data_IF_574069338630
#
_entry.id   IF_574069338630
#
_cell.length_a   1.000
_cell.length_b   1.000
_cell.length_c   1.000
_cell.angle_alpha   90.00
_cell.angle_beta   90.00
_cell.angle_gamma   90.00
#
_symmetry.space_group_name_H-M   'P 1'
#
loop_
_entity.id
_entity.type
_entity.pdbx_description
1 polymer ?
#
# COMPACT_ATOMS: atom_id res chain seq x y z
N UNK A 1 2.57 16.30 37.06
CA UNK A 1 2.81 16.88 35.78
C UNK A 1 2.95 16.47 34.87
N UNK A 2 2.45 15.56 33.69
CA UNK A 2 3.21 15.29 32.86
C UNK A 2 3.33 16.31 31.73
N UNK A 3 4.63 15.86 30.93
CA UNK A 3 4.74 17.10 30.03
C UNK A 3 3.70 16.80 28.92
N UNK A 4 3.49 17.68 28.20
CA UNK A 4 2.49 17.51 27.00
C UNK A 4 3.48 16.69 26.03
N UNK A 5 2.73 15.59 25.86
CA UNK A 5 3.02 14.68 24.37
C UNK A 5 2.78 15.41 23.65
N UNK A 6 4.56 16.03 22.38
CA UNK A 6 4.82 16.55 21.61
C UNK A 6 4.04 15.95 20.25
N UNK A 7 3.16 17.28 19.90
CA UNK A 7 2.08 16.45 18.81
C UNK A 7 2.78 15.78 17.83
N UNK A 8 2.92 14.70 17.53
CA UNK A 8 3.55 14.36 16.51
C UNK A 8 2.72 14.78 15.02
N UNK A 9 3.31 16.03 14.39
CA UNK A 9 3.49 16.53 13.79
C UNK A 9 3.02 16.12 11.85
N UNK A 10 3.50 14.64 11.89
CA UNK A 10 3.44 13.84 11.16
C UNK A 10 2.05 13.02 10.73
N UNK A 11 1.67 13.41 12.12
CA UNK A 11 -0.06 12.60 12.15
C UNK A 11 -0.87 13.14 10.52
N UNK A 12 -1.02 12.05 10.12
CA UNK A 12 -2.35 12.32 8.66
C UNK A 12 -3.17 13.09 9.22
N UNK A 13 -3.42 14.42 8.80
CA UNK A 13 -4.55 15.27 9.31
C UNK A 13 -5.25 15.14 8.07
N UNK A 14 -6.79 15.06 8.32
CA UNK A 14 -7.72 15.05 7.74
C UNK A 14 -7.82 13.71 7.16
N UNK A 15 -6.80 12.90 6.79
CA UNK A 15 -7.51 11.01 7.24
C UNK A 15 -8.18 10.75 8.21
N UNK A 16 -9.73 10.01 8.12
CA UNK A 16 -9.86 9.00 9.06
C UNK A 16 -10.45 7.35 8.27
N UNK A 17 -10.90 6.88 9.00
CA UNK A 17 -11.04 5.44 8.58
C UNK A 17 -11.91 5.19 7.28
N UNK A 18 -13.37 6.39 7.39
CA UNK A 18 -13.79 6.27 5.94
C UNK A 18 -13.53 7.12 4.65
N UNK A 19 -12.35 8.02 4.87
CA UNK A 19 -11.57 8.58 4.13
C UNK A 19 -11.46 7.66 2.88
N UNK A 20 -11.40 8.03 1.53
CA UNK A 20 -11.09 7.70 0.51
C UNK A 20 -9.99 8.24 0.18
N UNK A 21 -8.91 6.96 -0.22
CA UNK A 21 -7.91 7.64 -0.60
C UNK A 21 -7.50 6.79 -2.03
N UNK A 22 -6.28 7.56 -2.15
CA UNK A 22 -6.15 7.59 -4.17
C UNK A 22 -4.71 7.30 -3.76
N UNK A 23 -4.27 6.42 -5.48
CA UNK A 23 -2.68 6.51 -5.34
C UNK A 23 -2.68 6.92 -7.10
N UNK A 24 -2.08 7.51 -7.78
CA UNK A 24 -1.56 7.00 -8.92
C UNK A 24 -0.86 6.54 -9.20
N UNK A 25 -1.03 5.71 -10.71
CA UNK A 25 -0.85 3.93 -10.63
C UNK A 25 0.39 4.01 -12.02
N UNK A 26 1.18 3.50 -12.58
CA UNK A 26 1.71 3.90 -13.79
C UNK A 26 1.14 2.74 -14.72
N UNK A 27 0.84 3.25 -15.98
CA UNK A 27 -0.06 2.04 -16.53
C UNK A 27 0.32 0.51 -17.07
N UNK A 28 1.71 0.57 -16.63
CA UNK A 28 2.38 -1.16 -16.76
C UNK A 28 1.78 -1.85 -15.66
N UNK A 29 1.95 -1.17 -14.03
CA UNK A 29 1.75 -1.49 -12.97
C UNK A 29 0.07 -1.78 -13.03
N UNK A 30 -0.59 -1.06 -13.32
CA UNK A 30 -2.18 -1.03 -13.53
C UNK A 30 -2.56 -2.83 -14.18
N UNK A 31 -1.68 -2.70 -15.40
CA UNK A 31 -1.47 -4.16 -16.09
C UNK A 31 -1.47 -5.46 -14.96
N UNK A 32 -0.32 -5.11 -14.24
CA UNK A 32 0.25 -6.26 -13.32
C UNK A 32 -1.17 -6.30 -12.62
N UNK A 33 -1.49 -5.41 -12.15
CA UNK A 33 -2.95 -5.42 -10.72
C UNK A 33 -4.09 -6.72 -11.73
N UNK A 34 -4.61 -5.88 -12.63
CA UNK A 34 -5.60 -6.60 -13.24
C UNK A 34 -5.37 -7.98 -13.31
N UNK A 35 -4.56 -8.05 -13.95
CA UNK A 35 -3.64 -9.67 -14.00
C UNK A 35 -2.99 -10.09 -12.89
N UNK A 36 -3.43 -10.20 -11.56
CA UNK A 36 -3.17 -10.39 -10.92
C UNK A 36 -1.36 -10.92 -10.68
N UNK A 37 -0.72 -10.38 -11.42
CA UNK A 37 0.59 -10.81 -11.86
C UNK A 37 1.52 -10.57 -10.50
N UNK A 38 2.28 -11.29 -10.15
CA UNK A 38 3.79 -10.91 -9.15
C UNK A 38 4.88 -11.30 -9.96
N UNK A 39 5.44 -10.17 -9.83
CA UNK A 39 7.02 -10.06 -10.26
C UNK A 39 7.90 -10.40 -9.31
N UNK A 40 8.69 -11.15 -9.20
CA UNK A 40 9.42 -11.50 -7.99
C UNK A 40 10.44 -10.33 -7.70
N UNK A 41 10.75 -10.00 -6.72
CA UNK A 41 11.14 -8.57 -6.02
C UNK A 41 10.59 -7.26 -6.35
N UNK A 42 9.87 -7.39 -7.44
CA UNK A 42 9.80 -6.11 -7.96
C UNK A 42 7.96 -5.71 -7.73
N UNK A 43 6.82 -6.84 -7.28
CA UNK A 43 5.58 -6.19 -7.58
C UNK A 43 4.92 -7.39 -7.30
N UNK A 44 3.71 -6.98 -6.44
CA UNK A 44 2.67 -7.98 -5.74
C UNK A 44 1.12 -6.99 -5.96
N UNK A 45 0.45 -7.85 -6.33
CA UNK A 45 -1.16 -6.92 -7.18
C UNK A 45 -2.08 -6.96 -5.97
N UNK A 46 -1.75 -7.67 -5.07
CA UNK A 46 -2.17 -7.62 -3.38
C UNK A 46 -1.79 -6.59 -2.36
N UNK A 47 -0.86 -5.68 -2.97
CA UNK A 47 -0.13 -4.50 -2.17
C UNK A 47 0.11 -3.36 -2.97
N UNK A 48 0.09 -2.38 -1.86
CA UNK A 48 0.23 -1.07 -2.14
C UNK A 48 1.10 -0.35 -0.90
N UNK A 49 1.51 0.80 -1.56
CA UNK A 49 2.62 1.89 -0.73
C UNK A 49 2.91 3.32 -1.52
N UNK A 50 3.29 3.89 -0.34
CA UNK A 50 4.07 5.22 -1.07
C UNK A 50 2.64 6.35 -1.20
N UNK A 51 2.68 7.71 -2.17
CA UNK A 51 2.12 8.79 -2.10
C UNK A 51 0.47 8.42 -2.06
N UNK A 52 -0.05 8.92 -1.70
CA UNK A 52 -1.37 8.74 -1.93
C UNK A 52 -1.82 10.05 -1.35
N UNK A 53 -2.59 10.73 -2.16
CA UNK A 53 -4.18 11.75 -1.56
C UNK A 53 -5.32 11.15 -1.08
N UNK A 54 -5.83 12.27 -0.56
CA UNK A 54 -7.57 12.38 -0.32
C UNK A 54 -8.27 12.32 -1.87
N UNK A 55 -9.46 11.75 -1.94
CA UNK A 55 -10.36 11.24 -3.36
C UNK A 55 -10.78 12.29 -3.26
N UNK A 56 -11.53 13.33 -2.16
CA UNK A 56 -12.42 14.36 -2.05
C UNK A 56 -11.38 16.05 -2.90
N UNK A 57 -9.95 15.79 -2.37
CA UNK A 57 -9.33 16.89 -2.56
C UNK A 57 -8.98 17.06 -4.11
N UNK A 58 -9.61 15.71 -4.91
CA UNK A 58 -8.97 15.83 -6.43
C UNK A 58 -9.75 16.43 -7.62
N UNK A 59 -9.40 17.50 -8.38
CA UNK A 59 -9.93 17.99 -9.26
C UNK A 59 -10.34 17.40 -10.17
N UNK A 60 -11.81 17.97 -10.54
CA UNK A 60 -12.43 17.74 -11.85
C UNK A 60 -11.76 18.10 -13.13
N UNK A 61 -11.10 16.78 -13.95
CA UNK A 61 -10.86 17.92 -15.39
C UNK A 61 -9.80 16.29 -16.02
N UNK A 62 -9.15 16.56 -17.24
CA UNK A 62 -8.31 15.92 -18.21
C UNK A 62 -7.30 14.95 -17.25
N UNK A 63 -6.70 13.99 -17.87
CA UNK A 63 -5.94 13.32 -17.37
C UNK A 63 -4.75 13.98 -17.45
N UNK A 64 -4.10 15.01 -18.29
CA UNK A 64 -3.51 16.06 -17.93
C UNK A 64 -3.39 16.61 -16.48
N UNK A 65 -4.47 17.01 -16.30
CA UNK A 65 -4.98 17.54 -15.37
C UNK A 65 -4.47 16.70 -13.58
N UNK A 66 -4.67 15.62 -13.93
CA UNK A 66 -4.93 14.68 -13.25
C UNK A 66 -2.98 14.42 -12.56
N UNK A 67 -2.48 14.22 -14.04
CA UNK A 67 -1.02 14.24 -13.95
C UNK A 67 -0.16 15.40 -13.67
N UNK A 68 -1.06 16.16 -13.19
CA UNK A 68 -0.05 17.73 -12.91
C UNK A 68 -0.49 17.70 -11.22
N UNK A 69 -1.84 17.44 -11.07
CA UNK A 69 -2.01 17.64 -9.59
C UNK A 69 -1.25 16.30 -8.73
N UNK A 70 -0.99 15.40 -9.20
CA UNK A 70 -0.23 14.11 -8.49
C UNK A 70 1.27 14.94 -8.66
N UNK A 71 2.12 15.92 -9.72
CA UNK A 71 2.88 16.28 -10.11
C UNK A 71 3.61 14.90 -11.04
N UNK A 72 3.13 13.99 -11.22
CA UNK A 72 3.72 13.10 -11.97
C UNK A 72 4.04 13.09 -13.38
N UNK A 73 3.30 14.59 -13.74
CA UNK A 73 4.17 14.98 -15.22
C UNK A 73 5.26 15.73 -15.25
N UNK A 74 5.96 16.38 -14.23
CA UNK A 74 7.14 16.66 -13.90
C UNK A 74 8.23 14.89 -13.72
N UNK A 75 7.84 14.04 -13.56
CA UNK A 75 8.67 13.03 -13.25
C UNK A 75 9.02 12.23 -14.60
N UNK A 76 10.22 12.25 -15.10
CA UNK A 76 11.10 11.83 -16.08
C UNK A 76 10.47 10.22 -16.93
N UNK A 77 9.81 10.63 -18.07
CA UNK A 77 9.41 9.52 -18.46
C UNK A 77 7.89 8.43 -17.98
N UNK A 78 7.62 9.49 -17.16
CA UNK A 78 6.17 9.12 -16.90
C UNK A 78 5.20 9.02 -18.31
N UNK A 79 4.11 8.21 -18.41
CA UNK A 79 3.15 8.18 -19.32
C UNK A 79 2.30 9.59 -19.75
N UNK A 80 2.28 9.99 -20.84
CA UNK A 80 1.14 10.91 -20.86
C UNK A 80 -0.30 9.79 -21.77
N UNK A 81 -1.39 11.28 -21.63
CA UNK A 81 -2.68 10.44 -21.86
C UNK A 81 -3.25 9.53 -21.02
N UNK A 82 -4.10 8.21 -21.26
CA UNK A 82 -4.46 7.67 -20.07
C UNK A 82 -3.80 7.08 -18.78
N UNK A 83 -4.32 7.67 -17.56
CA UNK A 83 -3.90 7.48 -16.72
C UNK A 83 -4.92 6.73 -15.46
N UNK A 84 -3.95 5.87 -14.81
CA UNK A 84 -4.46 4.90 -13.76
C UNK A 84 -4.57 5.66 -12.00
N UNK A 85 -5.47 4.87 -11.41
CA UNK A 85 -5.64 5.46 -9.98
C UNK A 85 -6.02 4.24 -9.57
N UNK A 86 -5.81 4.01 -8.52
CA UNK A 86 -5.48 2.83 -7.24
C UNK A 86 -6.61 3.89 -6.28
N UNK A 87 -8.12 3.08 -5.92
CA UNK A 87 -9.08 3.91 -5.17
C UNK A 87 -9.54 2.86 -4.01
N UNK A 88 -9.48 3.48 -2.48
CA UNK A 88 -9.55 2.28 -1.47
C UNK A 88 -10.08 3.29 -0.19
N UNK A 89 -10.80 2.59 0.99
CA UNK A 89 -10.80 3.73 2.12
C UNK A 89 -9.62 3.11 2.96
N UNK A 90 -9.47 4.06 3.58
CA UNK A 90 -7.91 4.17 4.76
C UNK A 90 -8.10 3.08 5.85
N UNK A 91 -9.41 2.90 6.25
CA UNK A 91 -9.39 2.27 7.70
C UNK A 91 -9.17 2.22 8.68
N UNK A 92 -7.74 2.94 8.51
CA UNK A 92 -6.98 3.08 9.64
C UNK A 92 -6.09 3.94 9.41
N UNK A 93 -5.89 5.74 10.30
CA UNK A 93 -5.06 6.31 10.32
C UNK A 93 -3.53 5.84 10.35
N UNK A 94 -3.38 4.65 11.05
CA UNK A 94 -2.24 4.06 11.73
C UNK A 94 -1.45 3.92 10.77
N UNK A 95 -1.93 3.90 9.19
CA UNK A 95 -0.91 3.48 8.14
C UNK A 95 -0.14 4.57 7.00
N UNK A 96 -0.67 5.79 7.69
CA UNK A 96 -0.82 6.80 7.23
C UNK A 96 0.12 8.31 8.18
N UNK A 97 1.39 8.68 7.38
CA UNK A 97 1.84 9.94 7.62
C UNK A 97 1.96 10.99 6.64
N UNK A 98 1.71 12.75 7.06
CA UNK A 98 2.05 13.58 6.68
C UNK A 98 3.40 13.92 5.65
N UNK A 99 3.92 13.51 4.56
CA UNK A 99 5.04 13.99 3.51
C UNK A 99 5.97 15.01 3.80
N UNK A 100 6.53 15.41 5.14
CA UNK A 100 7.43 16.07 5.54
C UNK A 100 8.68 15.82 4.97
N UNK A 101 9.35 16.20 4.41
CA UNK A 101 10.79 15.83 4.35
C UNK A 101 11.77 17.28 3.01
N UNK A 102 12.70 16.75 2.30
CA UNK A 102 12.90 17.55 1.42
C UNK A 102 13.80 16.97 0.06
N UNK A 103 14.34 17.62 -0.75
CA UNK A 103 15.03 17.53 -1.75
C UNK A 103 16.50 16.84 -1.51
N UNK A 104 16.90 17.37 0.10
CA UNK A 104 18.45 17.28 0.33
C UNK A 104 18.02 16.61 1.59
N UNK A 105 19.21 16.26 2.30
CA UNK A 105 18.74 15.87 3.75
C UNK A 105 19.04 17.35 4.52
N UNK A 106 19.87 18.11 4.37
CA UNK A 106 19.48 19.18 4.98
C UNK A 106 18.32 20.05 4.82
N UNK A 107 17.54 20.36 3.63
CA UNK A 107 15.76 20.53 3.57
C UNK A 107 15.12 19.60 4.75
N UNK A 108 15.72 18.35 4.89
CA UNK A 108 14.63 17.47 4.91
C UNK A 108 14.70 17.10 6.95
N UNK A 109 16.15 17.73 7.25
CA UNK A 109 16.37 18.05 8.82
C UNK A 109 16.10 19.67 9.01
N UNK A 110 15.61 20.58 7.98
CA UNK A 110 14.97 21.76 8.21
C UNK A 110 13.07 21.58 9.20
N UNK A 111 12.91 20.10 8.59
CA UNK A 111 11.58 19.91 8.66
C UNK A 111 11.54 18.77 9.37
N UNK A 112 12.22 18.69 10.48
CA UNK A 112 12.12 17.93 11.56
C UNK A 112 12.21 16.43 10.79
N UNK A 113 12.74 15.87 10.24
CA UNK A 113 12.44 14.06 9.18
C UNK A 113 14.09 14.36 8.57
N UNK A 114 13.97 13.21 8.65
CA UNK A 114 15.51 12.39 7.75
C UNK A 114 14.75 12.09 6.36
N UNK A 115 13.43 12.49 5.69
CA UNK A 115 12.55 11.63 5.15
C UNK A 115 12.95 12.62 3.21
N UNK A 116 13.93 11.92 2.21
CA UNK A 116 14.59 12.65 0.94
C UNK A 116 13.74 12.03 -0.18
N UNK A 117 13.05 12.48 -1.04
CA UNK A 117 13.10 12.53 -2.10
C UNK A 117 13.27 13.47 -3.15
N UNK A 118 13.83 13.02 -4.81
CA UNK A 118 14.28 13.48 -5.56
C UNK A 118 12.63 14.76 -5.94
N UNK A 119 13.09 15.27 -6.74
CA UNK A 119 12.31 16.27 -7.36
C UNK A 119 11.19 15.31 -8.70
N UNK A 120 9.88 15.67 -8.44
CA UNK A 120 9.57 16.90 -8.15
C UNK A 120 8.66 17.42 -6.68
N UNK A 121 9.16 16.30 -5.58
CA UNK A 121 8.69 16.44 -4.34
C UNK A 121 9.13 17.75 -3.53
N UNK A 122 8.07 18.23 -3.13
CA UNK A 122 7.92 19.34 -2.55
C UNK A 122 8.70 19.13 -0.20
N UNK A 123 8.41 18.18 -0.02
CA UNK A 123 8.53 18.14 1.73
C UNK A 123 7.50 18.38 2.43
N UNK A 124 6.73 19.31 1.84
CA UNK A 124 5.68 20.28 2.87
C UNK A 124 4.40 19.47 3.06
N UNK A 125 4.25 18.27 2.61
CA UNK A 125 2.94 17.59 2.95
C UNK A 125 1.73 17.91 1.68
N UNK A 126 2.23 18.25 0.37
CA UNK A 126 1.50 18.65 -0.35
C UNK A 126 1.96 18.28 -1.79
N UNK A 127 1.71 17.96 -2.54
CA UNK A 127 1.74 17.42 -4.05
C UNK A 127 2.21 18.96 -4.70
N UNK A 128 2.90 18.79 -5.74
CA UNK A 128 4.10 20.10 -6.80
C UNK A 128 3.10 19.99 -7.79
N UNK A 129 1.94 20.63 -7.68
CA UNK A 129 1.33 21.38 -8.26
C UNK A 129 1.15 22.52 -8.19
N UNK A 130 0.17 23.43 -9.40
CA UNK A 130 -0.41 24.82 -9.11
C UNK A 130 -1.54 24.94 -8.65
N UNK A 131 -2.22 23.93 -8.34
CA UNK A 131 -3.32 24.24 -6.67
C UNK A 131 -2.87 22.51 -6.10
N UNK A 132 -1.71 22.73 -4.97
CA UNK A 132 -1.57 21.41 -4.15
C UNK A 132 -2.19 21.11 -3.32
N UNK A 133 -2.54 19.77 -3.69
CA UNK A 133 -3.50 19.07 -2.76
C UNK A 133 -2.79 18.02 -1.22
N UNK A 134 -3.46 17.94 -0.24
CA UNK A 134 -2.51 17.22 0.90
C UNK A 134 -1.87 15.71 -0.13
N UNK A 135 -0.72 15.92 0.67
CA UNK A 135 -0.39 14.78 -0.09
C UNK A 135 0.29 13.79 1.41
N UNK A 136 0.00 12.45 1.36
CA UNK A 136 0.19 10.93 2.55
C UNK A 136 1.40 9.79 2.16
N UNK A 137 2.28 9.97 3.24
CA UNK A 137 2.92 8.70 2.50
C UNK A 137 2.11 7.36 3.01
N UNK A 138 1.76 6.02 2.56
CA UNK A 138 1.65 4.89 2.83
C UNK A 138 1.97 4.24 3.10
N UNK A 139 2.41 3.32 4.31
CA UNK A 139 3.37 1.73 4.42
C UNK A 139 2.57 1.09 3.16
N UNK A 140 3.80 0.14 2.91
CA UNK A 140 3.63 -0.72 2.37
C UNK A 140 2.61 -1.79 2.71
N UNK A 141 1.32 -1.44 2.52
CA UNK A 141 0.51 -2.77 3.23
C UNK A 141 -0.78 -3.58 1.83
N UNK A 142 -1.58 -4.85 2.49
CA UNK A 142 -2.28 -5.41 1.56
C UNK A 142 -3.19 -4.29 1.28
N UNK A 143 -3.89 -4.15 0.28
CA UNK A 143 -5.03 -3.63 -0.44
C UNK A 143 -6.56 -4.03 0.38
N UNK A 144 -7.09 -3.49 1.06
CA UNK A 144 -8.34 -3.40 1.56
C UNK A 144 -8.83 -4.25 0.42
N UNK A 145 -9.67 -5.05 0.71
CA UNK A 145 -10.67 -5.66 -0.26
C UNK A 145 -12.09 -4.53 -0.50
N UNK A 146 -12.43 -4.58 -2.16
CA UNK A 146 -13.56 -3.59 -2.77
C UNK A 146 -12.56 -1.81 -3.13
N UNK A 147 -11.34 -2.31 -3.15
CA UNK A 147 -10.35 -1.79 -3.62
C UNK A 147 -10.57 -1.33 -5.20
N UNK A 148 -10.28 -0.51 -5.48
CA UNK A 148 -11.13 -0.26 -7.03
C UNK A 148 -10.13 0.29 -7.99
N UNK A 149 -9.59 0.04 -9.36
CA UNK A 149 -8.45 0.46 -10.03
C UNK A 149 -9.41 1.23 -11.28
N UNK A 150 -9.34 2.51 -11.44
CA UNK A 150 -9.97 3.33 -11.88
C UNK A 150 -8.75 3.98 -13.43
N UNK A 151 -9.49 3.52 -14.70
CA UNK A 151 -9.07 4.06 -15.73
C UNK A 151 -9.43 5.59 -16.22
N UNK A 152 -8.61 6.51 -16.37
CA UNK A 152 -8.91 7.69 -16.57
C UNK A 152 -8.40 8.34 -17.85
N UNK A 153 -9.47 8.60 -18.93
CA UNK A 153 -9.12 8.61 -20.29
C UNK A 153 -8.42 10.34 -20.56
N UNK A 154 -8.06 10.47 -21.58
CA UNK A 154 -7.90 12.13 -21.91
C UNK A 154 -8.20 13.41 -21.82
N UNK A 155 -9.85 12.91 -22.30
CA UNK A 155 -10.58 13.40 -21.74
C UNK A 155 -11.19 13.91 -20.48
N UNK A 156 -10.66 13.15 -19.79
CA UNK A 156 -11.24 13.72 -18.14
C UNK A 156 -12.03 12.13 -17.87
N UNK A 157 -12.89 11.68 -18.95
CA UNK A 157 -13.86 10.50 -18.36
C UNK A 157 -12.99 8.97 -17.55
N UNK A 158 -13.59 9.21 -16.08
CA UNK A 158 -13.35 7.90 -15.92
C UNK A 158 -14.36 7.07 -15.83
N UNK A 159 -13.37 5.87 -15.34
CA UNK A 159 -14.40 4.37 -15.63
C UNK A 159 -13.46 3.43 -14.53
N UNK A 160 -14.10 2.93 -13.52
CA UNK A 160 -13.79 1.28 -12.99
C UNK A 160 -13.31 0.31 -13.64
N UNK A 161 -11.99 0.02 -14.09
CA UNK A 161 -11.33 -1.15 -14.83
C UNK A 161 -11.32 -2.67 -14.02
N UNK A 162 -11.65 -2.56 -12.62
CA UNK A 162 -11.38 -3.83 -11.64
C UNK A 162 -11.46 -3.39 -10.24
N UNK A 163 -11.90 -4.82 -9.78
CA UNK A 163 -12.06 -4.24 -8.09
C UNK A 163 -11.28 -5.47 -7.65
N UNK A 164 -10.90 -5.26 -6.51
CA UNK A 164 -9.94 -6.08 -5.69
C UNK A 164 -10.71 -6.98 -4.81
N UNK A 165 -10.99 -8.40 -4.21
CA UNK A 165 -11.98 -9.23 -3.65
C UNK A 165 -11.10 -9.39 -2.17
N UNK A 166 -10.05 -9.58 -2.29
CA UNK A 166 -8.96 -9.74 -0.97
C UNK A 166 -7.96 -10.11 -1.58
N UNK A 167 -7.28 -11.03 -0.69
CA UNK A 167 -5.48 -11.48 -0.96
C UNK A 167 -5.75 -13.30 -1.19
N UNK A 168 -6.87 -13.66 -0.89
CA UNK A 168 -6.93 -15.21 -1.85
C UNK A 168 -7.84 -14.85 -3.24
N UNK A 169 -8.63 -14.48 -3.61
CA UNK A 169 -8.98 -14.16 -4.56
C UNK A 169 -8.72 -12.86 -5.76
N UNK A 170 -8.02 -11.71 -5.66
CA UNK A 170 -7.40 -10.72 -6.19
C UNK A 170 -8.40 -9.80 -6.76
N UNK A 171 -7.70 -9.76 -7.94
CA UNK A 171 -8.20 -8.60 -8.64
C UNK A 171 -9.47 -9.40 -9.61
N UNK A 172 -10.44 -8.59 -10.08
CA UNK A 172 -11.25 -8.96 -10.74
C UNK A 172 -11.47 -7.98 -11.95
N UNK A 173 -11.34 -8.00 -12.92
CA UNK A 173 -11.26 -7.15 -14.30
C UNK A 173 -12.76 -6.61 -14.19
N UNK A 174 -13.23 -5.31 -14.63
CA UNK A 174 -14.28 -5.42 -15.24
C UNK A 174 -14.77 -5.70 -17.05
N UNK A 175 -15.62 -5.89 -17.20
CA UNK A 175 -16.07 -6.51 -18.84
C UNK A 175 -15.62 -5.42 -19.79
N UNK A 176 -15.03 -3.83 -19.52
CA UNK A 176 -14.65 -3.22 -20.84
C UNK A 176 -13.34 -3.01 -20.69
N UNK A 177 -12.71 -3.99 -20.06
CA UNK A 177 -11.20 -3.83 -19.95
C UNK A 177 -10.48 -4.98 -20.93
N UNK A 178 -9.95 -4.42 -21.78
CA UNK A 178 -8.67 -5.07 -23.22
C UNK A 178 -7.67 -4.50 -22.32
N UNK A 179 -6.83 -5.39 -21.76
CA UNK A 179 -5.19 -5.34 -21.20
C UNK A 179 -4.48 -6.66 -22.24
N UNK A 180 -3.78 -6.38 -23.32
CA UNK A 180 -3.34 -7.24 -23.75
C UNK A 180 -3.68 -8.43 -24.84
N UNK A 181 -3.04 -9.35 -25.65
CA UNK A 181 -3.97 -10.21 -26.40
C UNK A 181 -4.37 -11.27 -25.46
N UNK A 182 -4.50 -11.27 -24.04
CA UNK A 182 -4.56 -12.28 -23.43
C UNK A 182 -5.77 -12.16 -22.65
N UNK A 183 -7.14 -12.80 -22.69
CA UNK A 183 -8.49 -12.33 -21.86
C UNK A 183 -8.27 -13.41 -20.73
N UNK A 184 -6.93 -14.47 -20.37
CA UNK A 184 -6.93 -15.24 -19.93
C UNK A 184 -5.92 -14.76 -18.35
N UNK A 185 -7.10 -14.44 -17.32
CA UNK A 185 -6.52 -13.89 -16.06
C UNK A 185 -6.53 -14.86 -15.08
N UNK A 186 -4.75 -15.35 -14.75
CA UNK A 186 -4.85 -16.68 -13.94
C UNK A 186 -6.01 -16.00 -12.35
N UNK A 187 -6.60 -16.95 -11.93
CA UNK A 187 -6.31 -16.77 -10.16
C UNK A 187 -5.00 -16.51 -9.39
N UNK A 188 -5.23 -15.57 -8.55
CA UNK A 188 -3.97 -14.76 -8.22
C UNK A 188 -2.83 -16.06 -7.34
N UNK A 189 -1.67 -16.06 -7.97
CA UNK A 189 -0.88 -17.04 -7.41
C UNK A 189 -1.39 -16.93 -5.98
N UNK A 190 -1.46 -17.82 -5.46
CA UNK A 190 -1.54 -18.07 -3.61
C UNK A 190 -0.47 -17.62 -2.75
N UNK A 191 -0.68 -16.77 -2.44
CA UNK A 191 0.56 -16.61 -1.76
C UNK A 191 1.51 -17.29 -1.20
N UNK A 192 2.55 -17.97 -1.51
CA UNK A 192 3.54 -18.81 -0.67
C UNK A 192 4.25 -17.79 0.17
N UNK A 193 3.79 -17.24 1.15
CA UNK A 193 4.07 -16.57 2.18
C UNK A 193 5.31 -16.88 2.53
N UNK A 194 6.70 -16.98 2.04
CA UNK A 194 7.53 -17.75 2.62
C UNK A 194 8.21 -16.43 4.11
N UNK A 195 7.70 -15.45 4.30
CA UNK A 195 7.59 -14.39 5.23
C UNK A 195 6.30 -14.19 5.38
N UNK A 196 5.74 -14.37 6.73
CA UNK A 196 4.40 -14.09 7.23
C UNK A 196 4.45 -12.82 7.75
N UNK A 197 3.03 -11.65 7.29
CA UNK A 197 3.51 -10.38 7.58
C UNK A 197 2.05 -9.62 7.14
N UNK A 198 1.74 -8.36 7.13
CA UNK A 198 0.13 -7.15 7.05
C UNK A 198 -0.70 -7.16 8.13
N UNK A 199 -1.75 -6.81 7.96
CA UNK A 199 -2.98 -7.63 8.41
C UNK A 199 -3.18 -8.38 9.48
N UNK A 200 -2.90 -8.77 10.45
CA UNK A 200 -3.80 -10.32 11.15
C UNK A 200 -4.44 -9.76 12.10
N UNK A 201 -5.44 -10.71 12.71
CA UNK A 201 -6.56 -10.62 13.41
C UNK A 201 -6.48 -12.17 14.14
N UNK A 202 -6.54 -11.91 15.47
CA UNK A 202 -7.48 -12.80 16.35
C UNK A 202 -8.75 -13.02 16.44
N UNK A 203 -9.15 -14.06 16.29
CA UNK A 203 -11.39 -14.09 16.38
C UNK A 203 -11.29 -15.91 17.15
N UNK A 204 -12.07 -15.93 17.92
CA UNK A 204 -12.06 -16.64 19.05
C UNK A 204 -10.97 -17.40 19.48
N UNK A 205 -10.18 -16.66 19.69
CA UNK A 205 -8.56 -17.44 20.20
C UNK A 205 -8.01 -18.36 18.94
N UNK A 206 -8.10 -17.30 17.95
CA UNK A 206 -7.59 -18.00 16.61
C UNK A 206 -6.85 -17.26 16.00
N UNK A 207 -5.34 -17.57 15.36
CA UNK A 207 -4.94 -16.42 14.29
C UNK A 207 -5.50 -16.65 13.08
N UNK A 208 -5.42 -15.39 12.59
CA UNK A 208 -5.64 -15.64 10.96
C UNK A 208 -4.82 -14.17 10.09
N UNK A 209 -4.49 -14.50 9.15
CA UNK A 209 -4.44 -13.47 8.34
C UNK A 209 -5.29 -12.54 7.86
N UNK A 210 -5.50 -11.22 8.37
CA UNK A 210 -7.03 -10.16 7.61
C UNK A 210 -6.53 -9.29 6.43
N UNK A 211 -7.50 -9.15 5.53
CA UNK A 211 -7.64 -7.65 4.97
C UNK A 211 -9.08 -7.08 5.58
N UNK A 212 -8.67 -5.79 5.48
CA UNK A 212 -9.49 -4.71 5.94
C UNK A 212 -11.24 -4.84 4.63
N UNK A 213 -12.06 -5.19 5.13
CA UNK A 213 -13.23 -5.32 4.00
C UNK A 213 -13.48 -4.22 3.41
N UNK A 214 -14.80 -4.39 2.34
CA UNK A 214 -14.91 -3.00 1.28
C UNK A 214 -15.70 -1.69 1.66
N UNK A 215 -15.96 -2.34 3.69
CA UNK A 215 -16.46 -0.86 4.26
C UNK A 215 -15.82 -0.64 5.80
N UNK A 216 -15.19 0.24 6.08
CA UNK A 216 -14.86 0.78 7.18
C UNK A 216 -15.63 -0.01 8.58
N UNK A 217 -14.53 -0.56 9.44
CA UNK A 217 -15.24 -1.07 10.88
C UNK A 217 -15.48 -2.49 10.31
N UNK A 218 -15.17 -3.51 9.13
CA UNK A 218 -15.23 -4.91 9.00
C UNK A 218 -14.22 -5.18 8.62
N UNK A 219 -13.36 -6.86 8.77
CA UNK A 219 -12.88 -6.93 8.25
C UNK A 219 -12.98 -8.67 7.55
N UNK A 220 -12.13 -8.53 6.70
CA UNK A 220 -11.89 -10.55 6.14
C UNK A 220 -10.88 -11.38 6.87
N UNK A 221 -11.41 -12.02 7.14
CA UNK A 221 -10.33 -13.32 7.99
C UNK A 221 -10.33 -14.55 6.90
N UNK A 222 -8.69 -14.68 7.05
CA UNK A 222 -8.33 -15.52 5.88
C UNK A 222 -7.61 -17.04 7.14
N UNK A 223 -8.11 -18.49 6.81
CA UNK A 223 -7.24 -19.36 7.18
C UNK A 223 -6.01 -18.95 7.22
N UNK A 224 -4.78 -19.46 8.09
CA UNK A 224 -3.24 -19.63 7.80
C UNK A 224 -2.83 -20.56 6.76
N UNK A 225 -1.90 -20.25 6.20
CA UNK A 225 -1.61 -21.73 5.67
C UNK A 225 -1.25 -22.81 5.90
N UNK A 226 -1.79 -24.23 5.41
CA UNK A 226 -2.03 -25.21 6.02
C UNK A 226 -2.82 -25.56 7.37
N UNK A 227 -3.51 -24.53 7.73
CA UNK A 227 -4.73 -24.97 8.51
C UNK A 227 -5.86 -25.48 7.84
N UNK A 228 -6.65 -26.09 8.70
CA UNK A 228 -8.25 -25.96 8.30
C UNK A 228 -9.06 -24.81 9.00
N UNK A 229 -9.98 -24.46 7.35
CA UNK A 229 -10.58 -23.45 7.78
C UNK A 229 -12.06 -24.08 8.62
N UNK A 230 -12.29 -22.79 9.42
CA UNK A 230 -13.34 -22.88 10.46
C UNK A 230 -14.68 -23.24 9.75
N UNK A 231 -15.74 -24.01 10.11
CA UNK A 231 -17.12 -24.35 9.49
C UNK A 231 -17.91 -23.46 9.19
N UNK A 232 -17.91 -22.54 9.72
CA UNK A 232 -18.22 -21.01 9.32
C UNK A 232 -17.91 -20.39 8.30
N UNK A 233 -16.65 -20.60 7.92
CA UNK A 233 -16.01 -19.82 6.63
C UNK A 233 -16.32 -20.55 5.24
N UNK A 234 -16.94 -19.61 5.17
CA UNK A 234 -17.43 -19.37 3.30
C UNK A 234 -16.48 -20.30 2.28
N UNK A 235 -17.05 -20.78 1.39
CA UNK A 235 -16.23 -21.08 0.49
C UNK A 235 -16.61 -20.11 -0.91
N UNK A 236 -15.58 -19.80 -1.70
CA UNK A 236 -15.84 -19.11 -2.87
C UNK A 236 -14.95 -19.33 -3.64
N UNK A 237 -14.44 -19.58 -4.98
CA UNK A 237 -13.65 -19.36 -5.85
C UNK A 237 -12.38 -20.30 -5.71
N UNK A 238 -12.49 -21.45 -4.29
CA UNK A 238 -11.48 -21.81 -3.85
C UNK A 238 -10.76 -21.51 -2.76
N UNK A 239 -11.47 -20.00 -2.46
CA UNK A 239 -11.06 -19.36 -1.01
C UNK A 239 -12.03 -19.73 0.04
N UNK A 240 -11.37 -19.82 1.62
CA UNK A 240 -12.06 -19.62 2.69
C UNK A 240 -11.71 -18.49 3.69
N UNK A 241 -12.71 -17.99 3.61
CA UNK A 241 -12.84 -16.71 4.38
C UNK A 241 -14.18 -16.44 5.18
N UNK A 242 -14.04 -15.61 6.35
CA UNK A 242 -15.08 -15.13 6.62
C UNK A 242 -15.10 -13.56 6.98
N UNK A 243 -16.27 -12.93 6.55
CA UNK A 243 -16.21 -11.63 7.33
C UNK A 243 -16.65 -11.17 8.16
N UNK A 244 -16.11 -9.98 9.30
CA UNK A 244 -16.56 -10.06 10.45
C UNK A 244 -16.76 -8.28 10.77
N UNK A 245 -17.36 -7.65 11.58
CA UNK A 245 -16.92 -6.46 12.56
C UNK A 245 -15.65 -6.23 13.19
N UNK A 246 -15.03 -5.60 12.92
CA UNK A 246 -13.77 -5.43 13.36
C UNK A 246 -14.02 -5.05 15.50
N UNK A 247 -14.73 -5.46 15.63
CA UNK A 247 -15.54 -5.25 17.57
C UNK A 247 -15.31 -6.75 17.74
N UNK A 248 -15.98 -7.59 16.97
CA UNK A 248 -15.86 -9.23 16.85
C UNK A 248 -14.45 -9.83 17.20
N UNK A 249 -13.49 -9.12 16.61
CA UNK A 249 -12.63 -9.88 17.02
C UNK A 249 -11.53 -9.86 18.49
N UNK A 250 -10.80 -10.47 18.78
CA UNK A 250 -10.36 -10.88 19.60
C UNK A 250 -9.13 -8.97 19.94
N UNK A 251 -8.41 -9.23 18.90
CA UNK A 251 -7.46 -8.57 18.17
C UNK A 251 -7.16 -8.30 16.76
N UNK A 252 -6.93 -6.93 16.50
CA UNK A 252 -6.33 -6.64 15.35
C UNK A 252 -5.18 -6.07 15.61
N UNK A 253 -3.76 -6.61 14.42
CA UNK A 253 -2.45 -6.01 14.23
C UNK A 253 -1.93 -5.74 12.65
N UNK A 254 -0.96 -5.01 12.71
CA UNK A 254 -0.10 -5.38 11.25
C UNK A 254 1.01 -5.68 11.95
N UNK A 255 1.57 -7.15 10.77
CA UNK A 255 2.75 -7.49 11.39
C UNK A 255 3.58 -7.66 10.15
N UNK A 256 4.91 -6.46 10.51
CA UNK A 256 6.02 -6.70 9.59
C UNK A 256 7.50 -7.72 10.21
N UNK A 257 8.08 -7.84 9.11
CA UNK A 257 9.58 -8.51 9.02
C UNK A 257 10.18 -7.46 8.98
N UNK A 258 11.43 -6.81 9.98
CA UNK A 258 12.24 -6.44 9.77
C UNK A 258 13.65 -6.45 10.08
N UNK A 259 14.65 -5.92 9.16
CA UNK A 259 15.80 -5.91 9.27
C UNK A 259 16.89 -5.41 8.92
N UNK A 260 17.95 -5.67 8.86
CA UNK A 260 18.63 -4.33 9.13
C UNK A 260 19.87 -4.79 8.04
N UNK A 261 20.15 -4.78 6.52
CA UNK A 261 21.24 -4.56 5.61
C UNK A 261 21.87 -3.54 5.28
N UNK A 262 23.39 -3.90 5.50
CA UNK A 262 24.47 -2.47 5.04
C UNK A 262 24.29 -1.55 5.73
N UNK A 263 23.53 -1.47 7.03
CA UNK A 263 23.21 -0.29 7.87
C UNK A 263 21.78 0.25 7.35
N UNK A 264 21.46 -0.27 6.32
CA UNK A 264 19.65 0.61 6.53
C UNK A 264 18.80 -0.57 7.08
N UNK A 265 17.47 0.09 6.88
CA UNK A 265 16.47 -0.52 7.53
C UNK A 265 15.57 -1.33 6.63
N UNK A 266 15.56 -2.37 6.43
CA UNK A 266 14.53 -3.47 6.08
C UNK A 266 13.14 -3.79 6.27
N UNK A 267 12.14 -3.80 5.46
CA UNK A 267 10.94 -4.86 5.89
C UNK A 267 11.44 -6.34 5.25
N UNK A 268 11.57 -7.14 5.35
CA UNK A 268 11.65 -8.52 4.64
C UNK A 268 10.40 -9.23 3.83
N UNK A 269 10.39 -9.06 2.74
CA UNK A 269 9.08 -9.24 2.27
C UNK A 269 8.80 -10.51 1.71
N UNK A 270 10.05 -11.48 1.10
CA UNK A 270 10.21 -13.15 0.93
C UNK A 270 11.48 -13.71 1.40
N UNK A 271 11.68 -14.69 1.40
CA UNK A 271 12.95 -15.61 1.67
C UNK A 271 13.20 -16.53 0.71
N UNK A 272 13.80 -16.86 -0.19
CA UNK A 272 13.78 -17.97 -1.67
C UNK A 272 15.19 -18.32 -1.19
N UNK A 273 15.72 -19.30 -0.93
CA UNK A 273 17.07 -20.04 -0.65
C UNK A 273 17.90 -19.13 -0.10
N UNK A 274 18.99 -19.16 -0.53
CA UNK A 274 19.93 -18.16 -0.08
C UNK A 274 19.54 -16.27 -0.29
N UNK A 275 18.82 -15.92 -0.96
CA UNK A 275 18.07 -14.42 -1.04
C UNK A 275 16.32 -14.01 -0.14
N UNK A 276 17.08 -12.96 -0.26
CA UNK A 276 16.11 -12.30 0.46
C UNK A 276 15.63 -10.90 -0.07
N UNK A 277 14.23 -10.93 -0.37
CA UNK A 277 13.74 -9.19 -0.56
C UNK A 277 13.83 -8.68 0.17
N UNK A 278 13.68 -7.41 -0.19
CA UNK A 278 13.96 -6.59 0.82
C UNK A 278 13.03 -5.39 0.17
N UNK A 279 12.27 -4.43 1.24
CA UNK A 279 12.01 -3.43 0.91
C UNK A 279 12.36 -2.04 1.67
N UNK A 280 12.89 -1.02 0.92
CA UNK A 280 13.26 0.35 1.61
C UNK A 280 12.33 1.15 2.29
N UNK A 281 12.75 0.97 3.90
CA UNK A 281 12.08 1.57 4.88
C UNK A 281 13.10 3.03 5.47
N UNK A 282 13.47 3.55 4.92
CA UNK A 282 14.75 4.48 5.10
C UNK A 282 13.82 5.97 4.39
N UNK A 283 13.05 5.87 3.56
CA UNK A 283 12.48 7.31 2.79
C UNK A 283 13.68 7.98 2.45
N UNK A 284 14.67 7.72 1.89
CA UNK A 284 15.55 8.21 1.29
C UNK A 284 15.84 8.29 0.14
N UNK A 285 16.35 8.78 -0.74
CA UNK A 285 16.76 8.33 -2.17
C UNK A 285 18.01 8.75 -3.07
N UNK A 286 18.51 8.76 -2.02
CA UNK A 286 20.48 8.99 -1.96
C UNK A 286 20.90 7.99 -1.35
N UNK A 287 20.39 7.67 -0.09
CA UNK A 287 21.11 6.03 0.38
C UNK A 287 20.29 5.28 -0.43
N UNK A 288 19.27 5.00 -0.95
CA UNK A 288 18.68 4.01 -1.89
C UNK A 288 19.56 4.07 -2.78
N UNK A 289 19.76 4.69 -3.46
CA UNK A 289 21.12 5.03 -5.00
C UNK A 289 22.26 4.16 -4.45
N UNK A 290 22.82 4.95 -2.88
CA UNK A 290 23.96 4.48 -2.81
C UNK A 290 24.08 2.61 -2.77
N UNK A 291 22.84 2.65 -2.11
CA UNK A 291 22.49 1.08 -2.06
C UNK A 291 22.43 0.23 -3.03
N UNK A 292 22.31 0.68 -4.14
CA UNK A 292 21.80 0.16 -5.68
C UNK A 292 19.99 -0.38 -5.80
N UNK A 293 19.63 0.43 -4.96
CA UNK A 293 18.15 0.03 -4.70
C UNK A 293 17.27 0.37 -5.92
N UNK A 294 16.38 -0.69 -6.55
CA UNK A 294 15.31 0.04 -7.92
C UNK A 294 14.51 0.40 -7.00
N UNK A 295 13.89 1.41 -7.71
CA UNK A 295 12.73 1.76 -8.00
C UNK A 295 11.69 1.19 -8.30
N UNK A 296 10.56 0.51 -7.87
CA UNK A 296 9.66 -0.66 -7.91
C UNK A 296 8.32 -0.37 -8.46
N UNK A 297 7.96 0.92 -7.73
CA UNK A 297 6.87 1.47 -7.77
C UNK A 297 7.02 3.60 -7.35
N UNK A 298 6.57 4.54 -7.82
CA UNK A 298 6.83 5.64 -7.65
C UNK A 298 7.37 5.70 -6.47
N UNK A 299 8.35 6.29 -5.90
CA UNK A 299 9.02 6.31 -4.89
C UNK A 299 9.35 5.23 -3.57
N UNK A 300 8.92 4.11 -4.06
CA UNK A 300 8.99 2.82 -3.14
C UNK A 300 10.12 1.91 -4.34
N UNK A 301 11.42 1.78 -3.16
CA UNK A 301 12.80 0.94 -3.42
C UNK A 301 12.59 -0.49 -2.96
N UNK A 302 12.94 -1.07 -3.91
CA UNK A 302 13.55 -2.71 -3.24
C UNK A 302 14.87 -3.44 -3.67
N UNK A 303 15.10 -4.27 -3.32
CA UNK A 303 16.63 -4.89 -3.29
C UNK A 303 16.14 -6.25 -3.41
N UNK A 304 17.14 -7.24 -3.95
CA UNK A 304 17.55 -8.86 -3.35
C UNK A 304 18.45 -8.70 -3.07
N UNK A 305 18.79 -9.05 -1.52
CA UNK A 305 20.19 -9.60 -0.96
C UNK A 305 20.38 -10.90 -0.69
N UNK A 306 21.76 -11.52 -0.35
CA UNK A 306 22.21 -12.41 0.52
C UNK A 306 21.35 -12.49 1.59
N UNK A 307 20.67 -13.44 2.43
CA UNK A 307 20.47 -13.60 3.06
C UNK A 307 21.27 -13.67 4.69
N UNK A 308 22.35 -14.11 4.12
CA UNK A 308 23.25 -14.18 5.36
C UNK A 308 23.87 -12.62 5.63
N UNK A 309 23.66 -11.75 5.16
CA UNK A 309 24.28 -10.42 5.28
C UNK A 309 22.89 -9.82 5.88
N UNK A 310 21.37 -10.26 6.28
CA UNK A 310 20.63 -9.71 6.89
C UNK A 310 21.09 -9.83 8.42
N UNK A 311 21.18 -8.78 9.34
CA UNK A 311 20.90 -8.65 10.49
C UNK A 311 19.36 -8.28 11.32
N UNK A 312 19.79 -8.43 12.56
CA UNK A 312 18.48 -8.11 13.65
C UNK A 312 16.98 -8.62 13.10
N UNK A 313 17.15 -9.22 12.44
CA UNK A 313 15.57 -10.33 11.58
C UNK A 313 14.90 -10.24 12.85
N UNK A 314 14.01 -9.51 13.22
CA UNK A 314 12.46 -9.80 13.78
C UNK A 314 11.32 -9.35 13.83
N UNK A 315 10.37 -9.50 14.20
CA UNK A 315 9.14 -9.32 13.85
C UNK A 315 8.49 -7.93 15.14
N UNK A 316 7.76 -7.45 14.29
CA UNK A 316 7.29 -5.60 14.39
C UNK A 316 5.74 -5.78 14.19
N UNK A 317 5.06 -5.66 15.75
CA UNK A 317 3.74 -5.69 15.47
C UNK A 317 2.72 -4.45 16.11
N UNK A 318 1.89 -3.88 15.52
CA UNK A 318 1.91 -2.78 15.57
C UNK A 318 -0.18 -2.92 15.69
N UNK A 319 -0.17 -2.89 17.20
CA UNK A 319 -1.84 -2.83 17.24
C UNK A 319 -2.69 -1.85 16.72
N UNK A 320 -3.86 -2.38 16.22
CA UNK A 320 -4.74 -1.15 15.28
C UNK A 320 -6.06 -1.38 16.42
N UNK A 321 -6.51 0.29 16.69
CA UNK A 321 -7.62 0.29 17.21
C UNK A 321 -8.62 -0.46 16.67
N UNK A 322 -9.17 -0.86 17.32
CA UNK A 322 -10.87 -2.13 17.21
C UNK A 322 -11.97 -1.01 17.53
N UNK A 323 -13.29 -1.38 16.76
CA UNK A 323 -14.58 -0.62 16.80
C UNK A 323 -14.93 0.98 16.59
N UNK A 324 -13.82 1.11 15.44
CA UNK A 324 -13.46 2.76 15.55
C UNK A 324 -14.71 3.34 15.14
N UNK A 325 -15.72 2.02 14.57
CA UNK A 325 -17.30 2.63 13.76
C UNK A 325 -18.22 2.06 15.51
N UNK A 326 -17.93 1.88 16.14
CA UNK A 326 -19.25 1.29 17.13
C UNK A 326 -19.08 2.77 18.16
N UNK A 327 -20.42 3.22 17.52
CA UNK A 327 -20.85 3.86 18.46
C UNK A 327 -21.65 3.46 19.21
N UNK A 328 -21.53 3.53 20.76
CA UNK A 328 -22.77 3.22 21.39
C UNK A 328 -23.77 2.71 21.20
#
# INVERSE_FOLDING_TARGET
>A
MSTPEATDVRKPAGIGPQTIVQKIVHPALAALYLGNVTVPARFEAHRAGGFVTRGQDFPEGTADAFTEAFGVDKVPGWPKGTQYLLRFYAHTTTLFTTTFGGRTLDSAHKMGTSTVYPAPFLGTGYTPSSNPIPEYFMELTELPSGAELWRVEPSGEAKSVGFYVHRQIGWVPTDDVAFGPSRFWPAPATLRMTVRRGLIARYQGRDFDADFANRPGELVLHPLPGQQAPQDFAEKDGARFLQVPDVAVDEIAVLRKRCTWRGAEFELLDVSGDHAVLNFLGENYEVAAQLGLTEVDYRQWRTVAPRAELTDVRDETRALPRGLFSAN
#
